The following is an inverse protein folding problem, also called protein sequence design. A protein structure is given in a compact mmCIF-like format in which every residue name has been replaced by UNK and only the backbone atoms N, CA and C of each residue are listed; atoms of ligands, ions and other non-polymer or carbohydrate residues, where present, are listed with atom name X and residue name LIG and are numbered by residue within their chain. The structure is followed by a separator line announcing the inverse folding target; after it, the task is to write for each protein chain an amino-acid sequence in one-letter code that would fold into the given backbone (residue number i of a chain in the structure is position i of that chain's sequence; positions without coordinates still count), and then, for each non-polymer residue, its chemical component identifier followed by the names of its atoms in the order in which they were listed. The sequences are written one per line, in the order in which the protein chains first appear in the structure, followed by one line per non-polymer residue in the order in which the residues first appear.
data_IF_706034486141
#
_entry.id   IF_706034486141
#
_cell.length_a   1.000
_cell.length_b   1.000
_cell.length_c   1.000
_cell.angle_alpha   90.00
_cell.angle_beta   90.00
_cell.angle_gamma   90.00
#
_symmetry.space_group_name_H-M   'P 1'
#
loop_
_entity.id
_entity.type
_entity.pdbx_description
1 polymer ?
#
# COMPACT_ATOMS: atom_id res chain seq x y z
N UNK A 1 -14.99 -43.26 -26.35
CA UNK A 1 -14.56 -43.56 -24.95
C UNK A 1 -15.50 -42.78 -23.64
N UNK A 2 -16.23 -43.72 -23.05
CA UNK A 2 -16.99 -43.21 -22.19
C UNK A 2 -16.23 -42.66 -20.48
N UNK A 3 -16.37 -41.82 -19.70
CA UNK A 3 -16.04 -41.86 -18.74
C UNK A 3 -15.97 -43.12 -17.92
N UNK A 4 -16.49 -43.35 -17.65
CA UNK A 4 -17.17 -44.96 -17.20
C UNK A 4 -16.00 -45.83 -17.47
N UNK A 5 -14.79 -45.44 -18.27
CA UNK A 5 -13.83 -46.66 -18.65
C UNK A 5 -12.40 -46.15 -17.97
N UNK A 6 -12.52 -45.01 -17.51
CA UNK A 6 -11.25 -44.49 -16.64
C UNK A 6 -11.62 -44.58 -15.22
N UNK A 7 -10.90 -45.82 -14.75
CA UNK A 7 -10.79 -46.08 -13.15
C UNK A 7 -10.10 -45.09 -12.62
N UNK A 8 -9.89 -45.27 -11.40
CA UNK A 8 -9.09 -44.58 -10.41
C UNK A 8 -7.90 -44.56 -10.82
N UNK A 9 -6.65 -43.60 -11.45
CA UNK A 9 -5.38 -44.10 -11.45
C UNK A 9 -5.09 -43.33 -10.48
N UNK A 10 -4.01 -43.55 -10.03
CA UNK A 10 -3.07 -43.28 -8.84
C UNK A 10 -2.24 -42.33 -9.86
N UNK A 11 -1.71 -41.03 -8.73
CA UNK A 11 -1.65 -39.82 -9.03
C UNK A 11 0.11 -39.67 -9.66
N UNK A 12 0.67 -40.09 -10.77
CA UNK A 12 2.05 -40.70 -11.25
C UNK A 12 3.15 -39.33 -11.37
N UNK A 13 2.20 -37.88 -11.15
CA UNK A 13 2.70 -36.76 -11.37
C UNK A 13 4.28 -36.49 -10.10
N UNK A 14 4.92 -35.35 -11.24
CA UNK A 14 5.93 -35.03 -9.90
C UNK A 14 5.64 -33.76 -9.65
N UNK A 15 6.41 -33.64 -8.39
CA UNK A 15 5.64 -32.69 -7.03
C UNK A 15 6.89 -31.56 -8.18
N UNK A 16 5.65 -30.46 -8.59
CA UNK A 16 7.13 -28.86 -9.49
C UNK A 16 6.59 -27.90 -8.54
N UNK A 17 7.86 -28.05 -7.75
CA UNK A 17 8.41 -26.93 -6.58
C UNK A 17 8.15 -25.64 -7.43
N UNK A 18 7.41 -24.31 -6.62
CA UNK A 18 7.60 -23.14 -7.78
C UNK A 18 8.40 -22.57 -6.56
N UNK A 19 9.24 -22.04 -7.32
CA UNK A 19 10.44 -20.76 -6.38
C UNK A 19 9.18 -19.55 -5.44
N UNK A 20 8.38 -19.00 -5.91
CA UNK A 20 7.36 -18.42 -5.20
C UNK A 20 5.88 -18.98 -5.42
N UNK A 21 5.51 -19.84 -4.55
CA UNK A 21 3.88 -20.19 -4.65
C UNK A 21 3.43 -19.42 -4.05
N UNK A 22 3.31 -18.15 -3.17
CA UNK A 22 2.75 -17.01 -3.17
C UNK A 22 2.10 -16.06 -3.98
N UNK A 23 3.32 -16.21 -4.93
CA UNK A 23 2.58 -15.33 -6.79
C UNK A 23 1.56 -15.06 -6.94
N UNK A 24 1.09 -16.04 -7.58
CA UNK A 24 -0.10 -16.26 -7.68
C UNK A 24 -1.36 -15.79 -7.07
N UNK A 25 -1.31 -15.80 -5.89
CA UNK A 25 -2.23 -15.44 -4.72
C UNK A 25 -2.32 -13.67 -4.91
N UNK A 26 -1.10 -13.42 -4.36
CA UNK A 26 -1.23 -11.64 -4.53
C UNK A 26 -1.37 -11.26 -6.09
N UNK A 27 -1.30 -12.05 -7.10
CA UNK A 27 -1.71 -11.62 -8.71
C UNK A 27 -3.41 -11.60 -8.62
N UNK A 28 -3.53 -12.85 -8.01
CA UNK A 28 -5.13 -12.52 -8.01
C UNK A 28 -5.90 -11.60 -7.39
N UNK A 29 -5.13 -11.26 -6.09
CA UNK A 29 -5.89 -10.80 -5.20
C UNK A 29 -5.99 -9.12 -5.67
N UNK A 30 -4.80 -8.77 -5.80
CA UNK A 30 -4.21 -7.38 -6.95
C UNK A 30 -5.52 -7.43 -8.28
N UNK A 31 -5.69 -7.66 -8.88
CA UNK A 31 -6.42 -8.03 -10.15
C UNK A 31 -8.16 -8.00 -9.33
N UNK A 32 -8.74 -8.87 -8.54
CA UNK A 32 -9.62 -8.80 -7.74
C UNK A 32 -9.93 -7.51 -7.31
N UNK A 33 -8.75 -6.71 -6.59
CA UNK A 33 -8.88 -5.66 -5.90
C UNK A 33 -9.53 -4.47 -7.31
N UNK A 34 -8.53 -4.54 -8.33
CA UNK A 34 -8.75 -3.52 -9.46
C UNK A 34 -10.37 -3.71 -10.21
N UNK A 35 -10.24 -4.78 -10.23
CA UNK A 35 -12.15 -5.26 -11.32
C UNK A 35 -13.39 -4.83 -10.02
N UNK A 36 -12.93 -3.78 -8.66
CA UNK A 36 -14.06 -3.39 -7.99
C UNK A 36 -13.78 -2.28 -8.50
N UNK A 37 -15.06 -1.62 -8.91
CA UNK A 37 -16.02 -0.16 -9.34
C UNK A 37 -15.49 1.17 -8.64
N UNK A 38 -15.45 1.15 -7.23
CA UNK A 38 -14.48 2.09 -6.34
C UNK A 38 -13.41 1.96 -6.41
N UNK A 39 -12.78 1.01 -6.60
CA UNK A 39 -11.69 1.33 -5.96
C UNK A 39 -10.58 1.40 -7.73
N UNK A 40 -11.31 2.00 -8.80
CA UNK A 40 -10.50 2.64 -9.49
C UNK A 40 -10.71 4.06 -9.61
N UNK A 41 -11.74 4.36 -9.06
CA UNK A 41 -11.67 5.59 -8.79
C UNK A 41 -10.86 6.09 -7.48
N UNK A 42 -10.67 5.00 -6.49
CA UNK A 42 -10.01 5.99 -5.22
C UNK A 42 -8.75 5.63 -5.03
N UNK A 43 -7.78 4.75 -6.36
CA UNK A 43 -7.08 4.89 -5.96
C UNK A 43 -5.82 5.83 -6.96
N UNK A 44 -6.67 6.55 -7.74
CA UNK A 44 -6.05 7.64 -8.56
C UNK A 44 -6.50 9.08 -8.12
N UNK A 45 -7.77 8.80 -7.04
CA UNK A 45 -7.64 10.08 -6.06
C UNK A 45 -6.72 10.27 -4.84
N UNK A 46 -6.12 8.87 -4.45
CA UNK A 46 -5.79 8.82 -3.54
C UNK A 46 -3.61 9.26 -3.89
N UNK A 47 -3.69 9.82 -5.40
CA UNK A 47 -2.23 10.10 -5.88
C UNK A 47 -2.62 11.46 -6.00
N UNK A 48 -3.86 12.43 -5.83
CA UNK A 48 -3.64 13.83 -5.51
C UNK A 48 -2.53 14.57 -4.83
N UNK A 49 -2.90 13.98 -3.72
CA UNK A 49 -1.81 14.31 -2.71
C UNK A 49 -0.19 14.91 -2.99
N UNK A 50 -0.08 13.94 -3.64
CA UNK A 50 1.49 13.11 -4.25
C UNK A 50 1.48 14.66 -5.47
N UNK A 51 0.68 14.82 -6.27
CA UNK A 51 0.56 15.79 -7.42
C UNK A 51 0.72 16.63 -6.62
N UNK A 52 0.39 17.26 -5.76
CA UNK A 52 0.25 18.63 -5.25
C UNK A 52 1.68 18.93 -4.78
N UNK A 53 2.44 17.93 -3.70
CA UNK A 53 3.63 18.06 -3.04
C UNK A 53 4.48 18.14 -4.59
N UNK A 54 4.15 17.16 -5.93
CA UNK A 54 5.42 17.10 -6.99
C UNK A 54 4.86 18.67 -7.54
N UNK A 55 4.22 19.05 -7.65
CA UNK A 55 3.63 20.83 -8.15
C UNK A 55 4.85 21.78 -6.86
N UNK A 56 4.74 21.34 -5.94
CA UNK A 56 5.13 22.48 -4.29
C UNK A 56 6.62 22.05 -5.01
N UNK A 57 7.47 20.95 -5.66
CA UNK A 57 8.54 21.15 -5.65
C UNK A 57 9.13 21.55 -6.75
N UNK A 58 8.18 21.46 -7.88
CA UNK A 58 8.35 22.46 -9.27
C UNK A 58 8.35 23.81 -9.14
N UNK A 59 7.53 24.62 -8.41
CA UNK A 59 7.91 25.78 -7.74
C UNK A 59 8.80 26.37 -7.34
N UNK A 60 9.52 25.59 -6.18
CA UNK A 60 10.31 25.98 -5.35
C UNK A 60 11.63 25.62 -6.29
N UNK A 61 11.76 24.89 -7.49
CA UNK A 61 12.88 25.50 -8.10
C UNK A 61 13.36 26.48 -9.41
N UNK A 62 11.95 26.87 -9.51
CA UNK A 62 11.56 28.08 -10.40
C UNK A 62 10.83 29.26 -9.53
N UNK A 63 11.41 29.15 -8.64
CA UNK A 63 10.47 30.57 -7.58
C UNK A 63 11.07 31.97 -8.37
N UNK A 64 11.87 32.29 -9.58
CA UNK A 64 12.33 33.14 -10.06
C UNK A 64 11.02 33.69 -10.86
N UNK A 65 10.14 32.74 -11.54
CA UNK A 65 8.96 32.78 -12.44
C UNK A 65 8.25 33.02 -11.87
N UNK A 66 7.80 33.04 -10.47
CA UNK A 66 7.12 32.99 -9.33
C UNK A 66 6.86 34.33 -8.65
N UNK A 67 7.08 35.47 -8.74
CA UNK A 67 7.31 36.45 -7.82
C UNK A 67 6.09 36.56 -6.86
N UNK A 68 4.79 36.40 -7.09
CA UNK A 68 4.09 36.13 -6.21
C UNK A 68 3.96 35.34 -5.11
N UNK A 69 4.61 33.97 -5.03
CA UNK A 69 4.81 33.43 -4.04
C UNK A 69 6.05 33.54 -3.13
N UNK A 70 7.48 34.74 -3.74
CA UNK A 70 8.24 34.98 -2.78
C UNK A 70 8.29 35.34 -1.20
N UNK A 71 6.50 35.28 -0.70
CA UNK A 71 6.35 36.14 0.65
C UNK A 71 6.71 34.61 1.74
N UNK A 72 5.58 34.89 2.87
CA UNK A 72 5.78 33.62 4.19
C UNK A 72 5.43 32.30 3.62
N UNK A 73 5.39 31.91 2.43
CA UNK A 73 4.99 31.04 1.68
C UNK A 73 6.23 30.08 1.19
N UNK A 74 7.46 31.20 1.31
CA UNK A 74 8.98 30.38 1.14
C UNK A 74 9.31 29.43 1.74
N UNK A 75 9.21 29.58 2.95
CA UNK A 75 9.41 28.47 3.96
C UNK A 75 9.33 27.17 3.91
N UNK A 76 7.63 27.07 3.21
CA UNK A 76 7.02 26.13 3.24
C UNK A 76 7.26 25.39 1.95
N UNK A 77 8.19 26.08 0.67
CA UNK A 77 8.33 25.76 -0.63
C UNK A 77 10.20 25.54 0.13
N UNK A 78 11.05 25.60 1.15
CA UNK A 78 12.04 24.90 0.43
C UNK A 78 12.13 23.31 1.03
N UNK A 79 12.52 22.78 -0.04
CA UNK A 79 12.66 21.48 -0.14
C UNK A 79 13.43 21.09 0.68
N UNK A 80 13.39 20.57 2.25
CA UNK A 80 14.00 20.18 2.97
C UNK A 80 13.40 18.33 3.54
N UNK A 81 14.49 17.74 4.04
CA UNK A 81 13.70 16.40 4.51
C UNK A 81 12.59 16.67 5.49
N UNK A 82 12.32 17.76 6.12
CA UNK A 82 10.56 18.22 6.41
C UNK A 82 9.62 18.11 5.64
N UNK A 83 10.28 18.28 4.33
CA UNK A 83 9.12 18.56 3.06
C UNK A 83 8.43 17.19 2.99
N UNK A 84 9.21 16.09 2.76
CA UNK A 84 8.99 14.76 3.04
C UNK A 84 8.37 14.40 4.06
N UNK A 85 8.59 14.33 5.07
CA UNK A 85 8.38 14.15 6.22
C UNK A 85 6.29 15.20 6.59
N UNK A 86 6.52 15.91 6.13
CA UNK A 86 5.12 16.71 6.52
C UNK A 86 4.47 15.58 5.18
N UNK A 87 4.78 15.29 4.09
CA UNK A 87 3.82 14.74 2.91
C UNK A 87 3.17 12.97 3.67
N UNK A 88 4.01 12.57 4.40
CA UNK A 88 4.26 11.30 4.58
C UNK A 88 3.08 11.18 6.04
N UNK A 89 3.30 12.16 6.85
CA UNK A 89 2.60 12.45 8.46
C UNK A 89 1.50 13.32 8.62
N UNK A 90 1.00 13.72 6.98
CA UNK A 90 -0.41 14.50 7.03
C UNK A 90 -1.12 13.75 7.62
N UNK A 91 -1.85 13.87 8.16
CA UNK A 91 -3.44 13.37 8.81
C UNK A 91 -4.41 12.60 7.40
N UNK A 92 -4.60 13.89 6.19
CA UNK A 92 -5.08 13.14 4.93
C UNK A 92 -4.15 11.91 4.29
N UNK A 93 -3.08 12.10 4.72
CA UNK A 93 -2.43 10.97 3.94
C UNK A 93 -2.75 9.45 4.75
N UNK A 94 -2.79 9.87 6.26
CA UNK A 94 -3.14 8.10 6.87
C UNK A 94 -4.49 8.09 6.82
N UNK A 95 -5.31 8.90 6.27
CA UNK A 95 -6.97 8.71 6.41
C UNK A 95 -7.06 7.80 4.82
N UNK A 96 -6.34 8.54 3.86
CA UNK A 96 -6.04 7.49 2.86
C UNK A 96 -5.60 6.39 2.35
N UNK A 97 -4.56 6.20 3.06
CA UNK A 97 -4.47 4.56 3.23
C UNK A 97 -4.82 4.00 4.26
N UNK A 98 -5.41 4.36 4.55
CA UNK A 98 -7.08 3.43 5.32
C UNK A 98 -7.85 3.05 4.90
N UNK A 99 -7.96 4.51 3.72
CA UNK A 99 -9.23 4.21 2.89
C UNK A 99 -8.85 2.72 2.17
N UNK A 100 -7.70 2.92 1.18
CA UNK A 100 -7.00 1.67 0.47
C UNK A 100 -7.19 0.58 1.01
N UNK A 101 -6.36 0.50 2.45
CA UNK A 101 -6.56 -0.62 2.88
C UNK A 101 -7.90 -1.61 3.61
N UNK A 102 -9.11 -0.78 3.99
CA UNK A 102 -10.18 -1.40 3.84
C UNK A 102 -10.70 -1.53 2.56
N UNK A 103 -10.61 -0.82 1.51
CA UNK A 103 -10.93 -1.66 0.30
C UNK A 103 -10.00 -3.08 0.02
N UNK A 104 -8.81 -3.12 -0.13
CA UNK A 104 -8.13 -4.12 -0.72
C UNK A 104 -8.40 -4.98 0.65
N UNK A 105 -7.87 -4.54 1.47
CA UNK A 105 -7.58 -5.63 3.41
C UNK A 105 -8.77 -6.91 3.66
N UNK A 106 -10.15 -5.46 3.66
CA UNK A 106 -11.06 -5.98 4.44
C UNK A 106 -11.59 -7.38 3.83
N UNK A 107 -11.53 -7.60 2.75
CA UNK A 107 -11.90 -8.88 1.67
C UNK A 107 -11.02 -10.12 2.23
N UNK A 108 -9.76 -9.55 1.78
CA UNK A 108 -9.02 -10.71 1.77
C UNK A 108 -8.61 -12.60 2.89
N UNK A 109 -8.81 -12.25 4.06
CA UNK A 109 -9.06 -13.43 4.63
C UNK A 109 -10.74 -13.62 4.77
N UNK A 110 -11.28 -12.23 5.12
CA UNK A 110 -12.85 -12.92 5.25
C UNK A 110 -14.04 -13.56 4.28
N UNK A 111 -12.83 -13.18 3.23
CA UNK A 111 -14.27 -13.82 1.92
C UNK A 111 -13.91 -15.32 1.59
N UNK A 112 -12.33 -15.37 1.87
CA UNK A 112 -11.66 -16.92 1.82
C UNK A 112 -12.54 -17.91 3.54
N UNK A 113 -12.39 -16.97 4.74
CA UNK A 113 -13.36 -17.88 5.43
C UNK A 113 -14.92 -17.89 5.11
N UNK A 114 -15.54 -16.93 4.05
CA UNK A 114 -16.46 -16.92 4.24
C UNK A 114 -17.12 -18.20 3.10
N UNK A 115 -16.51 -18.47 2.09
CA UNK A 115 -16.37 -19.54 1.33
C UNK A 115 -15.17 -20.67 1.37
N UNK A 116 -15.20 -21.03 2.21
CA UNK A 116 -14.08 -22.07 3.37
C UNK A 116 -13.00 -22.33 2.30
N UNK A 117 -12.43 -21.53 1.45
CA UNK A 117 -11.36 -21.46 0.67
C UNK A 117 -10.21 -21.43 0.67
N UNK A 118 -9.98 -21.49 1.83
CA UNK A 118 -8.71 -21.98 3.00
C UNK A 118 -8.39 -23.64 2.51
N UNK A 119 -9.28 -24.40 2.03
CA UNK A 119 -9.28 -25.82 2.12
C UNK A 119 -8.56 -25.87 0.71
N UNK A 120 -9.45 -25.55 -0.37
CA UNK A 120 -8.35 -25.07 -1.47
C UNK A 120 -6.91 -24.96 -1.92
N UNK A 121 -6.54 -23.82 -1.09
CA UNK A 121 -5.24 -23.67 -0.98
C UNK A 121 -4.29 -24.28 -0.01
N UNK A 122 -4.70 -25.01 0.84
CA UNK A 122 -4.24 -26.48 1.57
C UNK A 122 -4.21 -27.15 1.09
N UNK A 123 -4.88 -27.71 0.42
CA UNK A 123 -5.02 -29.33 -0.41
C UNK A 123 -3.83 -29.00 -2.04
N UNK A 124 -3.40 -27.82 -1.94
CA UNK A 124 -2.52 -27.52 -3.35
C UNK A 124 -1.04 -27.28 -2.27
N UNK A 125 0.11 -27.81 -2.42
CA UNK A 125 1.42 -27.58 -1.66
C UNK A 125 1.86 -25.99 -1.38
N UNK A 126 1.25 -25.44 -1.04
CA UNK A 126 1.22 -24.01 -0.36
C UNK A 126 1.23 -23.82 1.22
N UNK A 127 2.64 -23.96 1.56
CA UNK A 127 2.41 -23.43 3.46
C UNK A 127 1.16 -22.37 3.92
N UNK A 128 1.32 -22.34 5.23
CA UNK A 128 0.19 -20.99 6.01
C UNK A 128 1.50 -20.00 5.71
N UNK A 129 2.72 -20.46 5.98
CA UNK A 129 3.40 -18.32 6.05
C UNK A 129 3.16 -18.19 4.20
N UNK A 130 3.23 -18.96 2.95
CA UNK A 130 3.37 -18.64 1.31
C UNK A 130 2.03 -18.10 1.54
N UNK A 131 0.88 -18.63 1.67
CA UNK A 131 -0.78 -17.82 1.94
C UNK A 131 -0.46 -16.50 2.62
N UNK A 132 -0.13 -16.72 4.02
CA UNK A 132 -0.26 -15.12 4.92
C UNK A 132 0.79 -13.93 3.76
N UNK A 133 1.84 -14.25 3.11
CA UNK A 133 3.11 -13.40 2.55
C UNK A 133 1.98 -13.47 1.18
N UNK A 134 1.61 -14.12 0.73
CA UNK A 134 0.76 -13.52 -0.46
C UNK A 134 -0.58 -12.81 -0.30
N UNK A 135 -0.86 -12.61 0.91
CA UNK A 135 -1.95 -11.74 0.99
C UNK A 135 -1.12 -9.95 1.94
N UNK A 136 -0.21 -10.16 2.24
CA UNK A 136 0.51 -9.23 2.99
C UNK A 136 0.93 -8.59 1.44
N UNK A 137 1.53 -9.05 0.45
CA UNK A 137 1.97 -8.88 -1.00
C UNK A 137 1.04 -7.52 -1.27
N UNK A 138 -0.63 -8.30 -1.16
CA UNK A 138 -1.32 -7.31 -1.96
C UNK A 138 -1.67 -5.90 -1.03
N UNK A 139 -1.69 -5.22 -0.16
CA UNK A 139 -1.60 -4.74 0.64
C UNK A 139 -0.46 -3.84 0.63
N UNK A 140 0.60 -4.20 0.61
CA UNK A 140 1.68 -3.71 0.43
C UNK A 140 1.76 -3.22 -0.83
N UNK A 141 1.50 -4.03 -2.04
CA UNK A 141 1.73 -3.73 -3.16
C UNK A 141 0.93 -2.09 -3.77
N UNK A 142 -0.57 -1.54 -3.10
CA UNK A 142 -1.37 -1.29 -2.89
C UNK A 142 -0.87 0.40 -2.39
N UNK A 143 -0.26 -0.06 -0.97
CA UNK A 143 0.28 1.10 -0.29
C UNK A 143 1.69 1.75 -1.04
N UNK A 144 2.32 0.82 -1.49
CA UNK A 144 3.97 1.69 -2.08
C UNK A 144 3.70 2.23 -3.56
N UNK A 145 2.55 1.92 -4.05
CA UNK A 145 2.11 3.21 -5.29
C UNK A 145 1.74 4.48 -4.62
N UNK A 146 1.15 5.02 -2.89
CA UNK A 146 1.00 6.20 -2.73
C UNK A 146 2.17 6.21 -1.77
N UNK A 147 3.16 5.38 -1.05
CA UNK A 147 4.04 6.10 -0.11
C UNK A 147 5.02 5.73 -0.93
N UNK A 148 5.72 4.69 -1.12
CA UNK A 148 6.83 4.12 -1.83
C UNK A 148 7.00 5.14 -3.51
N UNK A 149 6.78 5.45 -4.12
CA UNK A 149 6.57 5.50 -5.20
C UNK A 149 6.43 6.64 -5.11
N UNK A 150 5.93 7.92 -5.54
CA UNK A 150 5.64 9.26 -4.92
C UNK A 150 6.82 9.80 -3.57
N UNK A 151 7.07 8.91 -3.10
CA UNK A 151 8.22 9.68 -2.52
C UNK A 151 9.59 9.67 -2.96
N UNK A 152 9.73 8.09 -3.73
CA UNK A 152 11.00 8.06 -4.41
C UNK A 152 11.17 9.16 -5.67
N UNK A 153 10.10 9.37 -6.77
CA UNK A 153 9.62 10.05 -7.13
C UNK A 153 9.77 11.65 -7.09
N UNK A 154 9.26 11.98 -5.99
CA UNK A 154 9.85 13.39 -5.48
C UNK A 154 11.68 13.89 -5.05
N UNK A 155 12.12 12.65 -4.52
CA UNK A 155 13.51 12.75 -4.25
C UNK A 155 14.42 12.90 -5.97
N UNK A 156 13.89 11.72 -6.78
CA UNK A 156 14.49 12.08 -8.26
C UNK A 156 13.78 13.44 -8.76
N UNK A 157 12.80 13.89 -9.00
CA UNK A 157 12.33 15.38 -9.52
C UNK A 157 13.12 16.35 -9.26
N UNK A 158 13.58 16.36 -7.20
CA UNK A 158 14.06 17.47 -7.00
C UNK A 158 15.29 17.63 -7.53
N UNK A 159 16.41 16.28 -7.94
CA UNK A 159 17.56 16.63 -7.99
C UNK A 159 17.88 16.45 -9.54
N UNK A 160 16.51 16.29 -10.50
CA UNK A 160 16.26 16.65 -11.73
C UNK A 160 16.00 18.07 -12.10
N UNK A 161 15.41 18.89 -10.46
CA UNK A 161 15.01 20.24 -11.17
C UNK A 161 16.11 21.60 -10.83
N UNK A 162 16.70 20.62 -9.62
CA UNK A 162 17.94 21.16 -9.11
C UNK A 162 19.26 21.56 -9.89
N UNK A 163 19.29 20.19 -10.76
CA UNK A 163 20.49 20.60 -11.46
C UNK A 163 21.87 20.16 -11.00
N UNK A 164 21.67 19.75 -9.71
CA UNK A 164 22.89 19.82 -9.23
C UNK A 164 22.80 18.22 -7.63
N UNK A 165 23.68 17.48 -7.61
CA UNK A 165 24.09 16.96 -6.65
C UNK A 165 23.94 17.11 -5.07
N UNK A 166 24.04 18.38 -5.10
CA UNK A 166 24.59 18.78 -3.33
C UNK A 166 23.29 18.42 -2.84
N UNK A 167 22.06 18.35 -3.00
CA UNK A 167 20.82 17.87 -2.01
C UNK A 167 21.40 16.53 -1.84
N UNK A 168 21.69 15.49 -2.34
CA UNK A 168 22.33 14.18 -2.56
C UNK A 168 22.94 14.31 -1.24
N UNK A 169 23.95 15.02 -1.58
CA UNK A 169 25.21 15.01 -0.57
C UNK A 169 24.77 15.46 0.60
N UNK A 170 23.91 16.52 0.85
CA UNK A 170 22.88 17.19 2.58
C UNK A 170 22.90 15.76 2.79
N UNK A 171 22.00 15.19 2.43
CA UNK A 171 21.40 14.76 2.66
C UNK A 171 21.09 12.66 1.95
N UNK A 172 22.06 12.04 2.09
CA UNK A 172 21.97 10.83 1.70
C UNK A 172 21.60 9.69 2.08
N UNK A 173 21.14 9.80 3.24
CA UNK A 173 20.43 9.25 4.30
C UNK A 173 18.65 8.96 3.86
N UNK A 174 18.45 10.08 2.97
CA UNK A 174 16.95 10.65 2.60
C UNK A 174 16.19 9.68 1.62
N UNK A 175 16.59 9.30 0.97
CA UNK A 175 16.28 7.89 -0.63
C UNK A 175 15.76 6.69 0.80
N UNK A 176 16.61 6.21 1.56
CA UNK A 176 16.79 4.86 2.63
C UNK A 176 15.58 5.61 3.49
N UNK A 177 15.82 6.45 4.06
CA UNK A 177 14.56 7.05 5.03
C UNK A 177 13.06 6.88 4.67
N UNK A 178 12.64 6.92 3.18
CA UNK A 178 11.88 6.66 2.24
C UNK A 178 11.28 5.48 2.32
N UNK A 179 12.50 4.73 2.15
CA UNK A 179 12.12 3.39 1.39
C UNK A 179 11.85 2.48 3.55
N UNK A 180 12.62 2.90 4.16
CA UNK A 180 12.43 2.35 5.70
C UNK A 180 11.09 2.38 6.26
N UNK A 181 10.36 3.84 5.77
CA UNK A 181 9.12 4.54 6.49
C UNK A 181 7.90 3.70 5.68
N UNK A 182 8.12 3.64 4.55
CA UNK A 182 7.18 2.79 3.93
C UNK A 182 6.50 1.55 3.77
N UNK A 183 8.13 0.72 3.83
CA UNK A 183 8.52 -0.62 4.16
C UNK A 183 7.74 -0.88 5.95
N UNK A 184 8.34 0.25 6.95
CA UNK A 184 7.19 0.16 8.12
C UNK A 184 5.84 0.35 8.42
N UNK A 185 5.56 1.53 7.66
CA UNK A 185 4.11 1.37 7.34
C UNK A 185 3.27 1.01 6.84
N UNK A 186 3.92 0.37 5.28
CA UNK A 186 3.28 -0.49 4.93
C UNK A 186 3.06 -2.30 5.63
N UNK A 187 4.05 -2.28 6.23
CA UNK A 187 4.15 -3.77 6.85
C UNK A 187 3.17 -3.51 8.65
N UNK A 188 3.01 -2.42 9.16
CA UNK A 188 1.82 -1.92 10.11
C UNK A 188 0.39 -2.40 9.58
N UNK A 189 0.20 -1.38 8.77
CA UNK A 189 -1.29 -1.76 7.75
C UNK A 189 -1.61 -2.90 7.51
N UNK A 190 -0.70 -4.33 6.46
CA UNK A 190 -0.77 -5.54 6.17
C UNK A 190 -0.71 -6.53 7.24
N UNK A 191 -0.64 -6.39 8.55
CA UNK A 191 -0.76 -6.82 9.83
C UNK A 191 -1.79 -6.75 10.42
N UNK A 192 -1.95 -5.63 10.59
CA UNK A 192 -3.62 -5.02 11.29
C UNK A 192 -4.83 -5.07 10.39
N UNK A 193 -4.94 -5.20 8.68
CA UNK A 193 -5.83 -5.77 8.09
C UNK A 193 -6.24 -6.99 7.86
N UNK A 194 -4.77 -8.01 8.00
CA UNK A 194 -5.31 -9.10 8.06
C UNK A 194 -5.62 -9.93 9.42
N UNK A 195 -5.17 -9.46 10.33
CA UNK A 195 -5.76 -9.31 11.95
C UNK A 195 -7.16 -9.05 11.88
N UNK A 196 -7.88 -8.00 11.13
CA UNK A 196 -8.74 -7.66 11.38
C UNK A 196 -9.98 -8.52 10.54
N UNK A 197 -9.53 -8.86 9.39
CA UNK A 197 -10.08 -9.82 8.26
C UNK A 197 -9.78 -11.40 8.65
N UNK A 198 -9.15 -11.77 9.32
CA UNK A 198 -9.15 -13.32 10.15
C UNK A 198 -10.45 -12.63 10.99
N UNK A 199 -11.31 -11.84 11.81
CA UNK A 199 -12.22 -12.18 12.95
C UNK A 199 -13.34 -12.26 12.68
N UNK A 200 -13.74 -11.79 11.24
CA UNK A 200 -15.01 -12.28 10.64
C UNK A 200 -15.01 -12.60 9.20
N UNK A 201 -16.30 -13.54 8.74
CA UNK A 201 -16.65 -13.84 7.70
C UNK A 201 -17.08 -12.65 6.81
N UNK A 202 -17.10 -11.62 7.74
CA UNK A 202 -18.15 -10.56 6.48
C UNK A 202 -17.17 -9.55 6.50
N UNK A 203 -16.82 -9.88 4.94
CA UNK A 203 -16.16 -8.43 4.84
C UNK A 203 -16.48 -7.28 4.71
N UNK A 204 -17.89 -6.70 4.56
CA UNK A 204 -18.13 -5.17 5.36
C UNK A 204 -17.88 -5.30 7.03
N UNK A 205 -18.07 -5.99 7.49
CA UNK A 205 -17.90 -5.77 9.00
C UNK A 205 -16.76 -5.68 9.76
N UNK A 206 -15.49 -6.42 8.48
CA UNK A 206 -14.61 -6.03 8.97
C UNK A 206 -14.08 -4.45 8.30
N UNK A 207 -14.37 -4.16 7.32
CA UNK A 207 -14.22 -3.21 6.93
C UNK A 207 -14.55 -2.01 8.01
N UNK A 208 -16.26 -1.84 8.26
CA UNK A 208 -16.04 -1.10 9.86
C UNK A 208 -15.28 -1.06 11.27
N UNK A 209 -15.01 -2.34 11.20
CA UNK A 209 -13.94 -2.66 12.30
C UNK A 209 -12.65 -2.07 11.87
N UNK A 210 -11.89 -2.07 10.88
CA UNK A 210 -10.66 -1.79 10.36
C UNK A 210 -10.93 0.15 10.37
N UNK A 211 -12.14 0.60 9.66
CA UNK A 211 -12.54 2.39 10.28
C UNK A 211 -12.67 2.71 11.71
N UNK A 212 -13.29 1.79 12.51
CA UNK A 212 -13.90 2.39 13.50
C UNK A 212 -12.80 2.24 14.46
N UNK A 213 -11.52 1.41 14.91
CA UNK A 213 -10.67 1.61 15.22
C UNK A 213 -9.68 2.28 15.18
N UNK A 214 -9.55 2.53 14.05
CA UNK A 214 -8.69 3.75 13.67
C UNK A 214 -9.48 5.31 14.12
N UNK A 215 -10.62 5.47 13.47
CA UNK A 215 -11.46 6.32 14.17
C UNK A 215 -11.57 6.97 15.80
N UNK A 216 -11.56 5.43 16.54
CA UNK A 216 -11.51 5.34 18.10
C UNK A 216 -10.10 5.71 18.84
N UNK A 217 -9.14 5.51 17.87
CA UNK A 217 -7.53 6.16 18.34
C UNK A 217 -7.05 7.30 17.94
N UNK A 218 -7.93 7.68 16.71
CA UNK A 218 -7.66 8.96 16.54
C UNK A 218 -8.27 10.36 17.60
N UNK A 219 -9.63 9.40 17.64
CA UNK A 219 -10.87 10.47 18.85
C UNK A 219 -9.91 10.32 20.32
N UNK A 220 -9.17 9.32 20.85
CA UNK A 220 -8.22 8.76 21.66
C UNK A 220 -7.06 10.13 22.00
N UNK A 221 -6.07 9.95 20.59
CA UNK A 221 -5.29 10.75 20.43
C UNK A 221 -5.89 12.36 20.55
N UNK A 222 -6.96 13.02 20.44
CA UNK A 222 -7.38 14.24 20.16
C UNK A 222 -7.79 14.82 21.69
N UNK A 223 -7.88 14.09 22.33
CA UNK A 223 -8.50 13.88 23.94
C UNK A 223 -7.30 14.28 24.96
N UNK A 224 -6.46 13.60 24.28
CA UNK A 224 -5.22 13.35 25.37
C UNK A 224 -4.00 14.14 25.04
N UNK A 225 -4.30 15.45 23.67
CA UNK A 225 -3.30 15.87 23.42
C UNK A 225 -3.93 17.92 24.12
#
# INVERSE_FOLDING_TARGET
MTIKEKGYSHWDGEFIVKKFPWWPITRYGIKLTFMRRFFKFTLPMSLLPAVFFLTGIYISERLEDFPFLRGETSQFLQINPGYFKTYFTLGFMLFIMLMIVIFCGASLISDDLKHNSLQLYFSRPIKKKDYLLGKIAVIVFFLFIITLIPGLVFFIMKLVFSGSLKFFLSYPWLPLSIIAYSIIVTGFFSFYALLLSSLSKNSRLVAILIFGIYMLSDIIYLIFR
#
